data_IF_700447999056
#
_entry.id   IF_700447999056
#
_cell.length_a   1.000
_cell.length_b   1.000
_cell.length_c   1.000
_cell.angle_alpha   90.00
_cell.angle_beta   90.00
_cell.angle_gamma   90.00
#
_symmetry.space_group_name_H-M   'P 1'
#
loop_
_entity.id
_entity.type
_entity.pdbx_description
1 polymer ?
#
# COMPACT_ATOMS: atom_id res chain seq x y z
N UNK A 1 5.54 24.55 -5.22
CA UNK A 1 4.47 24.21 -6.05
C UNK A 1 5.00 22.39 -5.88
N UNK A 2 4.58 21.59 -5.16
CA UNK A 2 5.31 19.89 -5.22
C UNK A 2 4.57 19.43 -5.87
N UNK A 3 5.66 18.92 -6.73
CA UNK A 3 4.56 17.72 -7.66
C UNK A 3 5.79 16.51 -7.77
N UNK A 4 5.47 15.25 -6.87
CA UNK A 4 6.31 14.35 -7.23
C UNK A 4 5.43 13.25 -6.44
N UNK A 5 5.68 11.59 -6.53
CA UNK A 5 5.85 11.47 -7.77
C UNK A 5 4.92 10.23 -8.78
N UNK A 6 5.30 10.22 -10.08
CA UNK A 6 4.44 9.16 -10.20
C UNK A 6 2.91 8.61 -10.49
N UNK A 7 1.92 8.96 -10.83
CA UNK A 7 0.68 8.12 -11.31
C UNK A 7 1.05 7.22 -12.17
N UNK A 8 1.39 6.20 -10.98
CA UNK A 8 1.04 4.80 -12.27
C UNK A 8 -0.45 4.74 -12.67
N UNK A 9 -0.60 4.63 -13.81
CA UNK A 9 -1.75 4.43 -14.45
C UNK A 9 -2.08 2.76 -14.18
N UNK A 10 -2.98 2.54 -13.52
CA UNK A 10 -3.39 1.21 -13.31
C UNK A 10 -4.72 0.94 -12.76
N UNK A 11 -6.03 1.66 -13.30
CA UNK A 11 -7.39 0.89 -13.71
C UNK A 11 -8.14 0.90 -12.46
N UNK A 12 -7.47 1.55 -11.57
CA UNK A 12 -8.44 1.66 -10.11
C UNK A 12 -8.72 2.63 -9.74
N UNK A 13 -9.88 2.27 -8.82
CA UNK A 13 -10.66 3.71 -8.43
C UNK A 13 -9.70 4.31 -7.54
N UNK A 14 -9.38 5.53 -7.30
CA UNK A 14 -8.47 6.75 -6.69
C UNK A 14 -9.12 6.64 -5.77
N UNK A 15 -8.43 6.29 -4.01
CA UNK A 15 -8.48 6.23 -2.68
C UNK A 15 -9.51 7.31 -2.55
N UNK A 16 -9.62 8.72 -2.65
CA UNK A 16 -10.45 9.38 -2.21
C UNK A 16 -11.88 9.84 -2.90
N UNK A 17 -11.77 9.12 -4.10
CA UNK A 17 -13.22 8.80 -4.93
C UNK A 17 -14.22 7.71 -4.47
N UNK A 18 -13.91 7.49 -3.37
CA UNK A 18 -14.50 6.51 -2.69
C UNK A 18 -15.33 6.98 -1.63
N UNK A 19 -16.64 7.21 -1.74
CA UNK A 19 -17.62 8.13 -1.21
C UNK A 19 -18.26 7.31 0.26
N UNK A 20 -18.42 7.69 1.45
CA UNK A 20 -18.31 7.52 2.78
C UNK A 20 -17.57 6.80 3.45
N UNK A 21 -17.86 5.54 4.10
CA UNK A 21 -17.26 4.67 5.11
C UNK A 21 -15.85 5.23 5.73
N UNK A 22 -16.33 6.14 6.29
CA UNK A 22 -15.41 6.87 6.82
C UNK A 22 -14.35 6.38 7.92
N UNK A 23 -14.75 4.91 8.56
CA UNK A 23 -14.80 4.14 9.48
C UNK A 23 -13.46 3.73 8.68
N UNK A 24 -13.72 2.62 7.56
CA UNK A 24 -12.78 2.17 6.64
C UNK A 24 -11.69 2.53 6.13
N UNK A 25 -12.29 3.94 5.82
CA UNK A 25 -10.61 4.96 5.36
C UNK A 25 -9.97 5.23 6.39
N UNK A 26 -10.64 5.40 7.70
CA UNK A 26 -9.64 5.99 9.47
C UNK A 26 -8.53 4.67 9.70
N UNK A 27 -9.41 3.41 9.54
CA UNK A 27 -8.69 2.24 9.54
C UNK A 27 -6.95 1.83 9.05
N UNK A 28 -7.43 2.17 7.27
CA UNK A 28 -7.03 1.85 6.40
C UNK A 28 -5.54 3.26 6.61
N UNK A 29 -6.17 4.47 6.85
CA UNK A 29 -4.87 4.83 6.93
C UNK A 29 -4.26 5.21 8.30
N UNK A 30 -4.82 4.69 8.90
CA UNK A 30 -3.86 4.21 10.48
C UNK A 30 -2.91 3.12 10.46
N UNK A 31 -3.76 2.20 9.76
CA UNK A 31 -2.86 0.98 9.47
C UNK A 31 -1.80 1.08 7.99
N UNK A 32 -1.96 2.58 7.54
CA UNK A 32 -0.81 2.72 6.81
C UNK A 32 0.44 3.47 7.63
N UNK A 33 -0.19 4.48 8.58
CA UNK A 33 0.72 5.36 8.86
C UNK A 33 1.01 4.25 10.32
N UNK A 34 0.97 3.58 10.71
CA UNK A 34 1.40 3.21 12.22
C UNK A 34 1.72 1.47 11.76
N UNK A 35 2.93 1.83 11.88
CA UNK A 35 3.97 0.35 12.01
C UNK A 35 3.69 -0.69 12.76
N UNK A 36 2.99 -0.67 13.93
CA UNK A 36 2.44 -1.12 15.25
C UNK A 36 1.39 -1.57 15.37
N UNK A 37 0.35 -1.13 14.46
CA UNK A 37 -0.81 -2.37 13.85
C UNK A 37 -0.51 -3.25 13.41
N UNK A 38 -0.67 -4.69 13.41
CA UNK A 38 -0.19 -5.84 12.92
C UNK A 38 -1.50 -5.97 12.15
N UNK A 39 -2.55 -5.40 11.39
CA UNK A 39 -3.51 -5.45 10.74
C UNK A 39 -5.09 -4.87 11.31
N UNK A 40 -6.14 -5.09 10.37
CA UNK A 40 -7.74 -4.60 10.85
C UNK A 40 -8.54 -5.79 10.03
N UNK A 41 -9.43 -5.56 11.02
CA UNK A 41 -10.49 -6.88 9.81
C UNK A 41 -11.26 -5.94 9.82
N UNK A 42 -12.22 -5.98 8.41
CA UNK A 42 -13.52 -5.35 7.84
C UNK A 42 -14.25 -6.14 7.40
N UNK A 43 -15.56 -5.95 8.19
CA UNK A 43 -16.81 -6.87 8.15
C UNK A 43 -18.04 -5.98 7.78
N UNK A 44 -18.66 -6.48 7.01
CA UNK A 44 -19.65 -5.60 6.47
C UNK A 44 -20.41 -6.40 4.80
N UNK A 45 -21.36 -5.63 4.73
CA UNK A 45 -22.43 -6.28 3.35
C UNK A 45 -21.42 -6.67 1.94
N UNK A 46 -21.45 -7.63 1.27
CA UNK A 46 -21.12 -7.68 -0.42
C UNK A 46 -21.88 -6.24 -0.84
N UNK A 47 -21.14 -6.38 -2.30
CA UNK A 47 -20.96 -4.64 -2.84
C UNK A 47 -20.84 -3.96 -2.42
N UNK A 48 -20.23 -3.51 -1.12
CA UNK A 48 -19.51 -2.16 -0.48
C UNK A 48 -18.40 -1.80 -0.83
N UNK A 49 -17.91 -2.31 -2.00
CA UNK A 49 -16.64 -1.60 -2.22
C UNK A 49 -15.16 -1.79 -1.46
N UNK A 50 -15.72 -2.88 -0.26
CA UNK A 50 -14.52 -2.92 0.88
C UNK A 50 -13.28 -3.34 0.11
N UNK A 51 -12.88 -4.70 -0.59
CA UNK A 51 -11.95 -4.94 -1.20
C UNK A 51 -11.54 -4.03 -2.54
N UNK A 52 -12.72 -3.28 -2.78
CA UNK A 52 -11.71 -1.94 -3.74
C UNK A 52 -11.36 -1.05 -2.81
N UNK A 53 -11.32 -0.52 -1.80
CA UNK A 53 -11.13 0.34 -1.27
C UNK A 53 -9.49 -0.15 -0.49
N UNK A 54 -9.49 -1.16 -0.20
CA UNK A 54 -7.60 -1.97 0.50
C UNK A 54 -7.05 -1.64 -1.01
N UNK A 55 -7.69 -2.03 -2.67
CA UNK A 55 -6.86 -1.83 -3.14
C UNK A 55 -6.24 -0.44 -3.73
N UNK A 56 -7.28 0.53 -4.03
CA UNK A 56 -6.94 2.07 -3.85
C UNK A 56 -6.54 2.66 -3.16
N UNK A 57 -5.74 1.85 -1.88
CA UNK A 57 -4.81 2.70 -0.98
C UNK A 57 -3.35 2.30 -1.75
N UNK A 58 -3.26 1.46 -2.51
CA UNK A 58 -1.93 1.30 -3.07
C UNK A 58 -0.85 2.20 -3.57
N UNK A 59 -1.69 3.23 -4.10
CA UNK A 59 -1.57 4.22 -5.15
C UNK A 59 -0.94 5.66 -3.92
N UNK A 60 -1.42 5.56 -2.61
CA UNK A 60 -0.97 5.94 -2.07
C UNK A 60 0.39 5.75 -0.85
N UNK A 61 0.77 4.83 -0.83
CA UNK A 61 1.69 4.50 0.13
C UNK A 61 3.13 4.00 -0.93
N UNK A 62 4.65 4.38 -0.34
CA UNK A 62 5.66 4.65 -0.75
C UNK A 62 5.77 3.48 -1.01
N UNK A 63 6.38 3.38 -2.23
CA UNK A 63 7.15 2.33 -2.73
C UNK A 63 7.87 1.70 -1.73
N UNK A 64 8.28 0.31 -1.72
CA UNK A 64 8.44 -0.56 -0.91
C UNK A 64 10.12 -1.30 -1.79
N UNK A 65 10.90 -1.04 -0.85
CA UNK A 65 11.78 -1.71 -1.47
C UNK A 65 12.03 -3.39 -0.63
N UNK A 66 12.06 -3.96 -2.14
CA UNK A 66 12.13 -5.82 -1.45
C UNK A 66 13.13 -5.95 -1.51
N UNK A 67 14.09 -7.11 -0.08
CA UNK A 67 15.57 -6.90 0.11
C UNK A 67 15.16 -8.73 -0.61
N UNK A 68 16.59 -8.76 -1.54
CA UNK A 68 16.56 -9.88 -2.66
C UNK A 68 16.65 -11.16 -2.04
N UNK A 69 16.20 -12.71 -2.26
CA UNK A 69 16.41 -13.50 -1.49
C UNK A 69 15.54 -13.59 0.68
N UNK A 70 14.75 -12.72 0.75
CA UNK A 70 14.31 -12.63 1.98
C UNK A 70 12.77 -12.52 1.92
N UNK A 71 12.04 -14.12 2.12
CA UNK A 71 11.04 -14.52 2.44
C UNK A 71 9.82 -13.96 2.78
N UNK A 72 10.04 -12.93 3.99
CA UNK A 72 9.28 -12.33 4.78
C UNK A 72 9.65 -10.80 4.06
N UNK A 73 8.35 -9.25 4.43
CA UNK A 73 8.75 -7.76 4.62
C UNK A 73 9.24 -7.57 5.33
N UNK A 74 9.61 -9.01 6.96
CA UNK A 74 10.30 -8.49 7.80
C UNK A 74 11.76 -8.02 7.71
N UNK A 75 12.62 -8.08 6.38
CA UNK A 75 14.12 -7.69 6.06
C UNK A 75 13.88 -6.33 5.76
N UNK A 76 13.63 -6.19 5.04
CA UNK A 76 13.00 -4.45 4.34
C UNK A 76 12.91 -3.41 5.15
N UNK A 77 12.69 -3.58 7.09
CA UNK A 77 12.28 -2.67 7.65
C UNK A 77 13.85 -2.52 8.63
N UNK A 78 14.17 -3.84 8.91
CA UNK A 78 15.43 -3.47 9.93
C UNK A 78 16.84 -3.27 8.88
N UNK A 79 17.51 -3.21 7.91
CA UNK A 79 17.89 -2.47 7.04
C UNK A 79 18.03 -1.32 6.81
N UNK A 80 18.30 0.13 7.59
CA UNK A 80 18.74 1.55 6.84
C UNK A 80 19.90 0.92 6.23
N UNK A 81 19.86 0.25 4.78
CA UNK A 81 20.78 0.55 4.12
C UNK A 81 20.18 0.33 3.11
N UNK A 82 20.09 1.12 1.81
CA UNK A 82 19.32 0.93 0.11
C UNK A 82 19.87 0.29 -0.16
N UNK A 83 19.87 -0.45 -0.91
CA UNK A 83 20.37 -1.46 -2.18
C UNK A 83 20.34 -0.90 -3.61
N UNK A 84 21.42 -0.03 -3.20
CA UNK A 84 21.86 0.89 -4.58
C UNK A 84 22.47 -0.25 -5.16
N UNK A 85 21.26 -0.28 -6.61
CA UNK A 85 21.13 -0.93 -8.10
C UNK A 85 21.38 -1.98 -8.23
N UNK A 86 20.36 -3.03 -7.87
CA UNK A 86 19.93 -3.90 -8.51
C UNK A 86 18.87 -3.94 -9.40
N UNK A 87 19.67 -4.51 -10.83
CA UNK A 87 18.48 -4.49 -12.07
C UNK A 87 17.26 -5.28 -11.72
N UNK A 88 16.33 -4.70 -11.91
CA UNK A 88 15.10 -5.52 -12.24
C UNK A 88 15.13 -6.74 -12.56
N UNK A 89 14.30 -7.96 -11.77
CA UNK A 89 14.16 -9.45 -12.08
C UNK A 89 13.29 -9.52 -13.16
N UNK A 90 13.70 -9.62 -14.40
CA UNK A 90 13.06 -9.76 -15.59
C UNK A 90 12.41 -10.99 -14.80
N UNK A 91 10.12 -10.93 -15.94
CA UNK A 91 9.44 -11.95 -15.37
C UNK A 91 9.62 -12.95 -16.63
N UNK A 92 9.67 -14.24 -16.12
CA UNK A 92 9.77 -15.12 -16.95
C UNK A 92 7.95 -15.62 -17.14
#
# INVERSE_FOLDING_TARGET
>A
MVADPAIKNLSSVPFPAIVGQDDLKRVLLLAAAHDDLSGAVITGEKGTAKSTAVRALVDLLPEQQAVADCPLWLCARRSSQPVRGLPRPRPR
#
